data_IF_469355230793
#
_entry.id   IF_469355230793
#
_cell.length_a   1.000
_cell.length_b   1.000
_cell.length_c   1.000
_cell.angle_alpha   90.00
_cell.angle_beta   90.00
_cell.angle_gamma   90.00
#
_symmetry.space_group_name_H-M   'P 1'
#
loop_
_entity.id
_entity.type
_entity.pdbx_description
1 polymer ?
#
# COMPACT_ATOMS: atom_id res chain seq x y z
N UNK A 1 48.11 -21.16 -57.25
CA UNK A 1 46.52 -20.47 -57.55
C UNK A 1 45.48 -20.08 -55.82
N UNK A 2 45.80 -19.45 -55.67
CA UNK A 2 45.27 -19.39 -54.13
C UNK A 2 43.94 -18.66 -54.51
N UNK A 3 42.60 -19.42 -53.65
CA UNK A 3 41.26 -18.40 -53.89
C UNK A 3 41.29 -18.36 -52.10
N UNK A 4 40.39 -17.09 -52.42
CA UNK A 4 40.03 -16.35 -50.69
C UNK A 4 38.73 -16.63 -50.48
N UNK A 5 38.26 -17.18 -49.53
CA UNK A 5 36.84 -17.33 -48.88
C UNK A 5 36.88 -17.28 -47.46
N UNK A 6 36.89 -15.53 -47.26
CA UNK A 6 36.52 -14.80 -45.70
C UNK A 6 34.94 -15.79 -45.76
N UNK A 7 35.01 -15.41 -44.59
CA UNK A 7 33.08 -15.79 -43.71
C UNK A 7 33.35 -15.00 -42.71
N UNK A 8 32.73 -13.71 -42.94
CA UNK A 8 32.45 -13.05 -41.50
C UNK A 8 31.83 -13.67 -40.89
N UNK A 9 31.39 -14.13 -39.74
CA UNK A 9 30.97 -14.74 -38.78
C UNK A 9 30.34 -13.58 -37.81
N UNK A 10 29.29 -12.87 -37.96
CA UNK A 10 28.70 -11.65 -37.03
C UNK A 10 27.95 -12.25 -36.15
N UNK A 11 28.78 -12.25 -34.96
CA UNK A 11 28.48 -12.55 -33.58
C UNK A 11 27.48 -11.48 -32.71
N UNK A 12 26.16 -11.83 -32.97
CA UNK A 12 25.36 -10.51 -32.47
C UNK A 12 25.26 -11.23 -31.33
N UNK A 13 26.15 -10.21 -30.19
CA UNK A 13 26.04 -10.01 -28.67
C UNK A 13 24.62 -9.49 -28.25
N UNK A 14 24.02 -10.38 -28.00
CA UNK A 14 22.49 -10.07 -26.91
C UNK A 14 22.75 -9.22 -25.79
N UNK A 15 22.96 -8.18 -25.90
CA UNK A 15 22.98 -7.51 -24.88
C UNK A 15 21.39 -7.09 -24.58
N UNK A 16 21.36 -8.17 -23.06
CA UNK A 16 20.11 -7.78 -22.51
C UNK A 16 20.44 -6.53 -21.46
N UNK A 17 19.95 -5.43 -22.01
CA UNK A 17 19.37 -4.48 -20.82
C UNK A 17 18.55 -4.71 -19.98
N UNK A 18 18.72 -5.06 -18.38
CA UNK A 18 18.11 -5.39 -17.27
C UNK A 18 18.14 -4.07 -16.31
N UNK A 19 17.36 -2.80 -17.21
CA UNK A 19 17.34 -1.51 -16.15
C UNK A 19 15.93 -1.07 -16.59
N UNK A 20 15.46 -1.30 -17.56
CA UNK A 20 13.65 -0.80 -17.71
C UNK A 20 12.40 -1.37 -16.98
N UNK A 21 13.04 -2.63 -16.82
CA UNK A 21 11.49 -3.36 -16.09
C UNK A 21 10.53 -2.72 -14.94
N UNK A 22 11.32 -1.95 -13.73
CA UNK A 22 10.51 -1.44 -13.08
C UNK A 22 9.27 -1.04 -13.58
N UNK A 23 9.84 0.20 -14.16
CA UNK A 23 8.66 1.29 -14.51
C UNK A 23 7.45 0.69 -16.00
N UNK A 24 8.01 -0.22 -16.60
CA UNK A 24 6.79 -1.19 -17.18
C UNK A 24 5.79 -2.01 -16.25
N UNK A 25 6.48 -2.34 -15.16
CA UNK A 25 5.73 -2.89 -14.48
C UNK A 25 5.04 -2.12 -13.68
N UNK A 26 4.99 -0.96 -13.30
CA UNK A 26 4.17 0.01 -12.37
C UNK A 26 3.18 0.98 -13.84
N UNK A 27 3.48 0.94 -14.53
CA UNK A 27 2.68 1.37 -15.90
C UNK A 27 1.00 0.17 -16.31
N UNK A 28 2.12 -1.10 -16.14
CA UNK A 28 0.92 -1.99 -16.43
C UNK A 28 0.25 -2.01 -15.34
N UNK A 29 0.60 -1.88 -13.75
CA UNK A 29 -0.54 -2.19 -12.63
C UNK A 29 -1.27 -1.18 -12.63
N UNK A 30 -0.49 0.16 -13.15
CA UNK A 30 -1.37 1.62 -13.69
C UNK A 30 -2.86 1.08 -14.64
N UNK A 31 -2.33 0.01 -15.49
CA UNK A 31 -3.63 -0.25 -16.68
C UNK A 31 -4.91 -1.21 -15.81
N UNK A 32 -4.35 -2.39 -14.80
CA UNK A 32 -4.90 -3.36 -14.31
C UNK A 32 -5.98 -2.70 -13.50
N UNK A 33 -7.13 -2.88 -13.78
CA UNK A 33 -8.73 -2.66 -12.70
C UNK A 33 -8.35 -3.42 -11.37
N UNK A 34 -8.62 -3.11 -10.59
CA UNK A 34 -8.66 -3.34 -9.20
C UNK A 34 -9.45 -4.23 -9.14
N UNK A 35 -9.30 -5.56 -8.16
CA UNK A 35 -10.12 -6.61 -8.06
C UNK A 35 -11.13 -6.02 -6.89
N UNK A 36 -12.75 -6.57 -6.99
CA UNK A 36 -13.88 -6.28 -5.61
C UNK A 36 -13.51 -7.75 -4.99
N UNK A 37 -13.15 -7.19 -3.54
CA UNK A 37 -13.72 -8.49 -2.35
C UNK A 37 -14.47 -7.98 -1.41
N UNK A 38 -15.11 -9.22 -0.67
CA UNK A 38 -15.96 -8.95 0.01
C UNK A 38 -15.85 -7.56 1.03
N UNK A 39 -14.39 -7.37 1.62
CA UNK A 39 -14.44 -6.73 2.81
C UNK A 39 -13.12 -6.10 2.69
N UNK A 40 -12.79 -4.80 3.08
CA UNK A 40 -11.44 -4.26 3.22
C UNK A 40 -10.97 -4.82 4.26
N UNK A 41 -9.76 -5.49 4.49
CA UNK A 41 -8.64 -6.04 5.27
C UNK A 41 -7.26 -5.20 5.71
N UNK A 42 -6.93 -4.56 6.63
CA UNK A 42 -6.20 -4.10 6.77
C UNK A 42 -4.60 -4.90 7.83
N UNK A 43 -5.16 -6.26 7.93
CA UNK A 43 -4.39 -6.85 8.65
C UNK A 43 -3.77 -8.21 7.51
N UNK A 44 -4.17 -7.75 6.26
CA UNK A 44 -4.01 -8.63 5.24
C UNK A 44 -2.27 -8.51 4.46
N UNK A 45 -1.47 -9.61 4.46
CA UNK A 45 -0.12 -9.44 4.46
C UNK A 45 0.04 -8.58 3.66
N UNK A 46 -0.17 -8.37 2.32
CA UNK A 46 0.06 -7.57 1.42
C UNK A 46 0.31 -6.20 1.85
N UNK A 47 -0.91 -5.73 2.64
CA UNK A 47 -1.46 -3.78 2.98
C UNK A 47 0.12 -4.09 4.54
N UNK A 48 0.26 -5.54 5.28
CA UNK A 48 1.10 -5.36 6.12
C UNK A 48 2.53 -4.94 6.07
N UNK A 49 2.96 -5.39 4.49
CA UNK A 49 4.44 -5.80 4.07
C UNK A 49 4.43 -4.54 3.67
N UNK A 50 3.42 -3.18 3.21
CA UNK A 50 3.59 -2.08 3.06
C UNK A 50 4.21 -0.85 3.77
N UNK A 51 4.02 -1.43 4.99
CA UNK A 51 4.02 -0.68 5.69
C UNK A 51 5.54 -1.66 7.20
N UNK A 52 6.25 -2.77 6.53
CA UNK A 52 7.69 -3.25 6.72
C UNK A 52 6.77 -4.06 7.80
N UNK A 53 5.56 -4.34 8.02
CA UNK A 53 5.60 -4.95 9.62
C UNK A 53 4.82 -6.47 9.61
N UNK A 54 4.79 -7.67 9.98
CA UNK A 54 4.44 -8.90 9.94
C UNK A 54 3.53 -9.00 11.07
N UNK A 55 2.24 -9.45 11.12
CA UNK A 55 1.50 -9.96 12.07
C UNK A 55 2.23 -11.16 12.60
N UNK A 56 2.29 -11.06 13.98
CA UNK A 56 2.88 -12.50 15.02
C UNK A 56 1.43 -13.51 14.80
N UNK A 57 2.82 -14.86 15.06
CA UNK A 57 2.02 -16.36 14.86
C UNK A 57 1.24 -16.41 15.73
N UNK A 58 0.79 -15.28 17.33
CA UNK A 58 -0.13 -15.95 17.55
C UNK A 58 -1.67 -15.28 17.28
N UNK A 59 -1.28 -14.20 16.61
CA UNK A 59 -3.11 -13.05 16.55
C UNK A 59 -2.74 -14.13 15.30
N UNK A 60 -2.37 -14.41 14.04
CA UNK A 60 -2.60 -15.08 12.85
C UNK A 60 -3.56 -16.58 13.00
N UNK A 61 -3.13 -16.34 14.12
CA UNK A 61 -3.66 -18.03 14.59
C UNK A 61 -5.12 -17.74 15.48
N UNK A 62 -5.52 -16.14 15.86
CA UNK A 62 -6.99 -16.31 16.13
C UNK A 62 -8.15 -15.91 15.18
N UNK A 63 -7.37 -14.96 13.81
CA UNK A 63 -8.13 -14.97 12.97
C UNK A 63 -7.60 -15.00 11.71
N UNK A 64 -8.26 -15.51 10.32
CA UNK A 64 -7.77 -16.08 8.63
C UNK A 64 -7.31 -14.41 8.32
N UNK A 65 -6.41 -13.56 7.54
CA UNK A 65 -6.56 -12.78 6.34
C UNK A 65 -5.81 -13.27 5.68
N UNK A 66 -6.77 -13.01 4.52
CA UNK A 66 -6.68 -13.49 3.35
C UNK A 66 -5.40 -12.63 2.33
N UNK A 67 -4.19 -13.29 1.27
CA UNK A 67 -4.07 -12.56 0.90
C UNK A 67 -4.58 -11.10 0.21
N UNK A 68 -4.27 -10.57 0.06
CA UNK A 68 -4.92 -8.80 -0.06
C UNK A 68 -4.70 -8.75 -1.81
N UNK A 69 -5.88 -8.57 -3.11
CA UNK A 69 -5.01 -8.64 -4.19
C UNK A 69 -4.45 -7.47 -4.12
N UNK A 70 -3.34 -7.27 -5.84
CA UNK A 70 -2.98 -6.70 -6.12
C UNK A 70 -3.34 -4.66 -6.50
N UNK A 71 -2.66 -3.32 -5.77
CA UNK A 71 -3.41 -2.41 -6.66
C UNK A 71 -3.89 -2.32 -7.64
N UNK A 72 -5.20 -1.70 -8.10
CA UNK A 72 -4.70 -1.08 -9.44
C UNK A 72 -6.33 0.09 -9.28
N UNK A 73 -6.59 0.21 -10.85
CA UNK A 73 -7.29 1.30 -10.77
C UNK A 73 -8.71 0.52 -10.14
N UNK A 74 -9.47 1.80 -9.84
CA UNK A 74 -11.22 1.62 -9.53
C UNK A 74 -11.76 0.75 -11.00
N UNK A 75 -12.57 -0.25 -10.69
CA UNK A 75 -13.63 -0.50 -11.89
C UNK A 75 -14.16 0.53 -12.31
N UNK A 76 -15.04 0.77 -13.44
CA UNK A 76 -15.88 1.54 -13.62
C UNK A 76 -17.46 1.28 -13.08
N UNK A 77 -17.72 -0.04 -13.09
CA UNK A 77 -18.62 -0.33 -11.88
C UNK A 77 -18.88 -0.17 -10.36
N UNK A 78 -17.91 -0.30 -10.44
CA UNK A 78 -17.48 0.10 -8.52
C UNK A 78 -17.99 0.84 -8.24
N UNK A 79 -18.85 1.40 -7.09
CA UNK A 79 -19.56 2.51 -6.44
C UNK A 79 -19.01 2.80 -5.11
N UNK A 80 -17.98 3.33 -4.79
CA UNK A 80 -17.79 3.54 -3.74
C UNK A 80 -18.93 4.62 -2.64
N UNK A 81 -18.97 4.89 -1.82
CA UNK A 81 -19.52 5.14 -0.75
C UNK A 81 -18.41 5.81 0.28
N UNK A 82 -17.46 5.18 1.01
CA UNK A 82 -16.30 5.57 1.96
C UNK A 82 -15.14 4.57 1.59
N UNK A 83 -13.70 5.15 2.36
CA UNK A 83 -12.74 4.44 2.58
C UNK A 83 -12.12 4.22 3.64
N UNK A 84 -11.60 2.95 3.47
CA UNK A 84 -10.58 2.76 5.02
C UNK A 84 -9.58 2.92 4.48
N UNK A 85 -8.65 3.75 5.54
CA UNK A 85 -7.57 4.51 5.75
C UNK A 85 -6.50 3.47 6.74
N UNK A 86 -5.51 2.48 6.20
CA UNK A 86 -5.12 1.57 6.66
C UNK A 86 -3.19 2.02 6.92
N UNK A 87 -2.96 2.17 7.54
CA UNK A 87 -1.73 3.02 8.28
C UNK A 87 -1.09 2.16 9.41
N UNK A 88 0.28 2.43 9.29
CA UNK A 88 0.93 1.58 10.61
C UNK A 88 0.71 2.78 11.38
N UNK A 89 0.13 2.19 12.62
CA UNK A 89 -0.05 3.21 13.94
C UNK A 89 1.25 3.39 14.82
N UNK A 90 1.04 3.27 16.26
CA UNK A 90 1.89 3.81 17.31
C UNK A 90 2.04 2.03 18.22
N UNK A 91 2.22 2.75 19.35
CA UNK A 91 1.99 0.50 20.09
C UNK A 91 0.86 0.99 21.06
N UNK A 92 0.58 0.00 21.45
CA UNK A 92 -0.87 -0.74 22.07
C UNK A 92 0.59 -1.38 23.32
N UNK A 93 -0.52 -1.04 24.48
CA UNK A 93 -0.24 -2.09 25.41
C UNK A 93 -0.97 -2.66 26.39
N UNK A 94 -1.08 -3.94 26.16
CA UNK A 94 -1.71 -5.07 27.25
C UNK A 94 -0.76 -6.15 28.18
N UNK A 95 -1.28 -6.85 28.71
CA UNK A 95 -0.78 -7.94 29.62
C UNK A 95 -0.18 -8.73 28.95
N UNK A 96 0.12 -8.99 27.67
CA UNK A 96 1.26 -9.53 27.17
C UNK A 96 2.35 -9.05 26.51
N UNK A 97 2.34 -7.35 26.82
CA UNK A 97 3.23 -6.46 26.23
C UNK A 97 3.06 -5.38 25.78
N UNK A 98 3.66 -4.51 25.24
CA UNK A 98 3.93 -3.93 23.85
C UNK A 98 4.02 -4.06 22.66
N UNK A 99 2.87 -3.83 22.21
CA UNK A 99 2.97 -4.13 20.51
C UNK A 99 2.86 -2.62 19.51
N UNK A 100 3.05 -3.47 18.21
CA UNK A 100 2.83 -2.49 17.31
C UNK A 100 1.65 -2.67 16.84
N UNK A 101 1.27 -1.01 16.23
CA UNK A 101 -0.75 -1.42 15.93
C UNK A 101 -0.59 -0.91 14.36
N UNK A 102 -1.35 -1.57 13.78
CA UNK A 102 -2.01 -1.24 12.51
C UNK A 102 -3.40 -0.41 12.77
N UNK A 103 -3.32 1.08 12.38
CA UNK A 103 -4.67 2.23 12.40
C UNK A 103 -5.72 2.06 11.25
N UNK A 104 -7.05 1.38 11.23
CA UNK A 104 -7.70 1.27 10.60
C UNK A 104 -9.07 2.58 10.45
N UNK A 105 -9.12 3.84 9.75
CA UNK A 105 -9.80 4.56 9.36
C UNK A 105 -10.81 4.55 8.77
N UNK A 106 -12.25 4.79 9.41
CA UNK A 106 -13.31 4.47 7.85
C UNK A 106 -13.66 5.73 8.11
N UNK A 107 -13.52 6.53 6.86
CA UNK A 107 -14.02 8.04 6.09
C UNK A 107 -15.30 7.71 5.38
N UNK A 108 -16.43 8.45 5.35
CA UNK A 108 -17.43 8.58 4.56
C UNK A 108 -17.70 9.82 4.33
N UNK A 109 -18.64 10.50 3.37
CA UNK A 109 -18.74 11.96 2.79
C UNK A 109 -19.71 11.38 1.50
N UNK A 110 -20.24 12.72 1.13
CA UNK A 110 -20.92 12.95 0.11
C UNK A 110 -20.39 12.52 -0.90
N UNK A 111 -21.47 12.03 -2.42
CA UNK A 111 -21.14 11.67 -3.18
C UNK A 111 -19.76 12.54 -4.04
N UNK A 112 -20.30 13.80 -3.86
CA UNK A 112 -19.33 15.03 -4.31
C UNK A 112 -17.60 14.85 -3.92
N UNK A 113 -17.52 14.58 -2.25
CA UNK A 113 -16.46 14.36 -2.02
C UNK A 113 -15.74 12.91 -2.22
N UNK A 114 -16.39 11.87 -2.09
CA UNK A 114 -15.87 10.40 -3.09
C UNK A 114 -15.36 10.45 -4.58
N UNK A 115 -16.16 11.55 -5.19
CA UNK A 115 -15.70 11.22 -6.82
C UNK A 115 -14.69 12.60 -6.94
N UNK A 116 -14.28 13.50 -5.99
CA UNK A 116 -13.10 13.96 -5.31
C UNK A 116 -11.99 12.85 -5.31
N UNK A 117 -12.10 12.03 -4.79
CA UNK A 117 -11.39 11.05 -4.00
C UNK A 117 -10.82 10.49 -5.41
N UNK A 118 -11.56 9.98 -6.43
CA UNK A 118 -11.83 8.85 -6.85
C UNK A 118 -10.44 9.20 -7.92
N UNK A 119 -11.12 10.47 -8.73
CA UNK A 119 -10.44 11.37 -9.07
C UNK A 119 -8.96 11.89 -8.99
N UNK A 120 -8.48 12.00 -7.43
CA UNK A 120 -7.23 12.24 -7.35
C UNK A 120 -6.81 10.59 -7.15
N UNK A 121 -7.31 9.46 -6.90
CA UNK A 121 -6.74 8.35 -7.04
C UNK A 121 -6.12 8.14 -9.12
N UNK A 122 -7.08 8.31 -9.89
CA UNK A 122 -6.88 8.02 -11.14
C UNK A 122 -6.08 9.70 -11.94
N UNK A 123 -5.30 9.91 -11.05
CA UNK A 123 -4.22 11.14 -11.05
C UNK A 123 -3.12 10.36 -11.16
N UNK A 124 -1.73 10.85 -12.08
CA UNK A 124 -0.29 10.89 -12.25
C UNK A 124 0.35 10.84 -10.98
N UNK A 125 0.90 10.02 -10.41
CA UNK A 125 2.36 10.01 -9.50
C UNK A 125 2.76 11.37 -9.65
N UNK A 126 3.72 12.24 -8.32
CA UNK A 126 4.36 13.22 -8.92
C UNK A 126 5.71 12.77 -9.52
N UNK A 127 6.59 13.61 -10.81
CA UNK A 127 7.49 13.36 -11.13
C UNK A 127 8.56 13.51 -10.32
N UNK A 128 9.41 12.03 -10.36
CA UNK A 128 9.95 11.69 -9.09
C UNK A 128 11.27 12.99 -9.91
N UNK A 129 12.12 13.92 -8.50
CA UNK A 129 12.64 14.57 -9.36
C UNK A 129 14.42 13.88 -9.68
N UNK A 130 14.80 14.53 -10.80
CA UNK A 130 16.03 14.02 -11.41
C UNK A 130 17.34 13.38 -9.98
N UNK A 131 17.50 12.32 -9.99
CA UNK A 131 18.28 11.50 -8.92
C UNK A 131 19.73 13.05 -9.36
N UNK A 132 19.48 14.01 -8.24
CA UNK A 132 21.20 14.05 -8.28
C UNK A 132 21.21 15.09 -6.75
N UNK A 133 19.92 14.88 -6.12
CA UNK A 133 19.85 15.26 -4.74
C UNK A 133 19.30 14.07 -3.97
N UNK A 134 19.80 14.21 -2.66
CA UNK A 134 19.35 12.96 -1.45
C UNK A 134 18.11 13.98 -1.34
N UNK A 135 16.62 13.08 -1.67
CA UNK A 135 15.83 13.30 -1.03
C UNK A 135 15.87 13.71 0.09
N UNK A 136 15.47 14.49 1.22
CA UNK A 136 15.87 15.06 2.43
C UNK A 136 13.80 14.45 3.35
N UNK A 137 12.88 13.22 2.45
CA UNK A 137 12.42 12.59 3.23
C UNK A 137 12.69 12.15 4.65
N UNK A 138 11.94 12.60 5.11
CA UNK A 138 11.79 11.64 6.52
C UNK A 138 10.69 10.58 6.62
N UNK A 139 10.97 9.27 6.25
CA UNK A 139 10.73 8.23 5.87
C UNK A 139 10.32 7.35 6.95
N UNK A 140 8.57 8.31 7.69
CA UNK A 140 8.38 7.59 8.63
C UNK A 140 7.35 6.59 8.26
N UNK A 141 7.16 4.93 8.71
CA UNK A 141 6.04 3.91 8.10
C UNK A 141 4.65 4.58 8.23
N UNK A 142 4.30 5.44 9.57
CA UNK A 142 3.35 6.55 9.40
C UNK A 142 2.44 7.45 8.56
N UNK A 143 3.77 7.82 7.57
CA UNK A 143 3.38 8.31 6.72
C UNK A 143 2.96 7.93 5.12
N UNK A 144 3.08 6.51 5.42
CA UNK A 144 2.43 5.34 3.85
C UNK A 144 0.98 5.32 4.71
N UNK A 145 0.56 5.44 3.65
CA UNK A 145 -1.06 4.76 3.81
C UNK A 145 -1.04 3.51 2.99
N UNK A 146 -2.44 2.65 3.33
CA UNK A 146 -2.95 1.56 2.40
C UNK A 146 -4.29 2.23 2.46
N UNK A 147 -4.94 1.94 0.96
CA UNK A 147 -6.59 2.90 1.11
C UNK A 147 -7.66 1.35 0.65
N UNK A 148 -8.47 1.32 1.09
CA UNK A 148 -9.95 0.36 0.55
C UNK A 148 -10.72 1.17 -0.14
N UNK A 149 -11.07 1.46 -0.81
CA UNK A 149 -12.66 2.01 -1.34
C UNK A 149 -13.75 0.98 -0.91
N UNK A 150 -14.65 1.46 -0.69
CA UNK A 150 -16.18 0.58 0.04
C UNK A 150 -17.40 1.07 -0.78
N UNK A 151 -17.92 0.50 -0.99
CA UNK A 151 -19.26 0.08 -1.69
C UNK A 151 -20.45 0.21 -0.17
N UNK A 152 -21.80 0.48 -0.94
CA UNK A 152 -22.96 0.44 0.36
C UNK A 152 -22.99 -1.20 0.22
N UNK A 153 -22.50 -2.30 -0.19
CA UNK A 153 -22.90 -3.34 0.13
C UNK A 153 -21.31 -4.28 1.16
N UNK A 154 -20.54 -2.66 1.56
CA UNK A 154 -19.58 -3.39 2.22
C UNK A 154 -17.99 -4.20 1.98
N UNK A 155 -18.50 -4.41 -0.01
CA UNK A 155 -17.25 -4.51 -0.66
C UNK A 155 -16.11 -3.88 -0.89
N UNK A 156 -15.11 -4.48 -0.71
CA UNK A 156 -13.58 -3.84 -1.31
C UNK A 156 -13.28 -3.09 -2.50
N UNK A 157 -12.28 -2.53 -2.66
CA UNK A 157 -11.63 -2.29 -3.75
C UNK A 157 -10.01 -2.15 -3.02
N UNK A 158 -8.78 -2.12 -3.70
CA UNK A 158 -7.82 -1.93 -3.03
C UNK A 158 -7.06 -0.67 -4.21
N UNK A 159 -7.50 0.51 -4.15
CA UNK A 159 -7.05 1.26 -5.22
C UNK A 159 -5.56 1.43 -5.16
N UNK A 160 -4.66 1.45 -6.60
CA UNK A 160 -3.34 2.07 -6.92
C UNK A 160 -2.93 3.73 -5.94
N UNK A 161 -2.57 3.94 -5.24
CA UNK A 161 -2.89 5.07 -4.51
C UNK A 161 -1.60 6.03 -5.03
N UNK A 162 -1.44 6.78 -5.40
CA UNK A 162 -0.16 8.04 -6.20
C UNK A 162 0.42 8.66 -5.37
N UNK A 163 1.36 7.76 -5.20
CA UNK A 163 2.42 8.80 -4.29
C UNK A 163 3.54 9.91 -4.96
N UNK A 164 3.62 10.69 -3.90
CA UNK A 164 4.88 11.54 -4.12
C UNK A 164 6.36 11.11 -4.00
N UNK A 165 7.43 12.04 -4.22
CA UNK A 165 8.94 11.55 -4.09
C UNK A 165 9.33 11.17 -2.82
N UNK A 166 8.32 10.84 -1.41
CA UNK A 166 8.92 10.34 -0.80
C UNK A 166 8.32 8.91 -0.51
N UNK A 167 7.28 8.87 -1.49
CA UNK A 167 5.98 7.30 -1.24
C UNK A 167 5.06 7.30 -0.33
N UNK A 168 4.93 8.90 0.36
CA UNK A 168 3.22 9.73 0.87
C UNK A 168 2.29 9.45 -0.59
N UNK A 169 1.31 9.59 0.22
CA UNK A 169 -0.05 10.07 -0.99
C UNK A 169 0.34 11.29 -1.60
N UNK A 170 -0.31 11.47 -2.78
CA UNK A 170 0.16 13.15 -2.84
C UNK A 170 -0.82 14.02 -2.33
N UNK A 171 -0.65 15.14 -2.89
CA UNK A 171 -1.26 16.18 -1.93
C UNK A 171 -2.81 16.33 -1.95
N UNK A 172 -3.46 16.04 -3.68
CA UNK A 172 -4.50 15.67 -4.08
C UNK A 172 -5.20 14.49 -3.26
N UNK A 173 -4.32 13.48 -3.16
CA UNK A 173 -5.36 12.52 -1.83
C UNK A 173 -5.36 12.23 -0.70
N UNK A 174 -4.43 13.00 -0.02
CA UNK A 174 -4.52 13.68 1.66
C UNK A 174 -5.65 14.91 1.41
N UNK A 175 -5.38 15.44 0.68
CA UNK A 175 -6.64 16.39 0.92
C UNK A 175 -8.33 16.32 0.95
N UNK A 176 -8.38 15.29 -0.31
CA UNK A 176 -9.42 14.16 -1.06
C UNK A 176 -9.98 13.64 0.16
N UNK A 177 -8.82 12.73 1.00
CA UNK A 177 -9.34 11.95 2.37
C UNK A 177 -9.72 12.90 3.46
N UNK A 178 -9.04 14.45 3.66
CA UNK A 178 -9.24 15.55 4.73
C UNK A 178 -10.30 15.88 4.76
N UNK A 179 -11.31 15.70 3.87
CA UNK A 179 -12.66 15.97 3.19
C UNK A 179 -13.71 15.22 2.98
N UNK A 180 -13.33 14.04 3.93
CA UNK A 180 -14.21 12.98 4.19
C UNK A 180 -14.19 12.73 5.87
N UNK A 181 -15.08 12.46 6.72
CA UNK A 181 -15.83 12.21 8.03
C UNK A 181 -15.00 11.23 8.10
N UNK A 182 -14.55 10.81 9.20
CA UNK A 182 -14.05 10.26 9.96
C UNK A 182 -15.20 9.35 11.04
N UNK A 183 -15.65 8.07 10.41
CA UNK A 183 -17.04 7.34 10.91
C UNK A 183 -16.45 6.46 12.13
N UNK A 184 -15.63 5.33 12.05
CA UNK A 184 -14.97 4.58 12.65
C UNK A 184 -13.32 4.74 12.45
N UNK A 185 -12.91 4.53 13.59
CA UNK A 185 -11.30 3.91 13.98
C UNK A 185 -11.26 3.13 14.79
N UNK A 186 -10.23 1.91 14.34
CA UNK A 186 -9.66 1.15 15.33
C UNK A 186 -8.23 0.90 15.50
N UNK A 187 -7.79 0.34 16.07
CA UNK A 187 -6.35 -0.30 16.60
C UNK A 187 -6.29 -1.37 16.44
N UNK A 188 -5.50 -2.49 15.72
CA UNK A 188 -5.46 -3.75 15.57
C UNK A 188 -3.50 -3.87 16.13
N UNK A 189 -3.24 -4.83 16.93
CA UNK A 189 -2.19 -5.26 17.22
C UNK A 189 -1.34 -5.97 16.13
N UNK A 190 -0.08 -5.67 15.85
CA UNK A 190 -0.02 -6.23 15.10
C UNK A 190 1.39 -7.11 15.42
N UNK A 191 2.46 -6.97 15.75
CA UNK A 191 4.00 -7.88 16.35
C UNK A 191 4.16 -6.90 17.67
N UNK A 192 4.55 -8.16 18.49
CA UNK A 192 4.88 -7.69 19.67
C UNK A 192 6.61 -7.32 19.75
N UNK A 193 6.12 -5.98 20.61
CA UNK A 193 7.83 -5.04 20.39
C UNK A 193 8.48 -5.43 21.73
N UNK A 194 7.71 -5.60 22.91
CA UNK A 194 8.27 -5.96 24.03
C UNK A 194 7.38 -7.08 25.02
N UNK A 195 7.59 -7.85 25.31
CA UNK A 195 7.15 -9.08 25.87
C UNK A 195 6.77 -7.83 27.66
N UNK A 196 5.47 -8.57 28.46
CA UNK A 196 5.14 -7.58 29.43
C UNK A 196 6.26 -8.40 30.59
N UNK A 197 7.01 -7.23 31.60
CA UNK A 197 7.50 -7.72 32.91
C UNK A 197 6.97 -8.27 33.34
N UNK A 198 6.91 -9.78 33.92
CA UNK A 198 6.91 -10.07 35.45
C UNK A 198 6.82 -9.57 36.47
N UNK A 199 5.59 -9.81 36.88
CA UNK A 199 5.72 -9.07 38.54
C UNK A 199 6.66 -9.63 39.07
N UNK A 200 7.73 -8.93 40.03
CA UNK A 200 8.43 -9.40 40.73
C UNK A 200 7.61 -10.24 41.90
N UNK A 201 8.02 -11.40 41.83
CA UNK A 201 7.45 -12.50 43.18
C UNK A 201 8.18 -11.88 44.68
N UNK A 202 7.51 -11.31 45.01
CA UNK A 202 8.17 -10.84 46.64
C UNK A 202 8.04 -12.17 47.68
N UNK A 203 9.17 -12.77 48.03
CA UNK A 203 9.46 -13.53 49.25
C UNK A 203 8.84 -12.87 50.44
#
# INVERSE_FOLDING_TARGET
>A
MALIGAGLGIGTVLLVLVLGQRSDDDALRSTRSAEVVPAADCLAPEVLDAFGLRLDAVLATAGAHEPAPAAGRVPSSFSPVGVVVCQAGGTLRDGSGTWSVVTATTREGTATAIAALQAALDGAPAPVAPSGRPSTCSTSPTDRVELWLVDSMGRAVRPQTPTDGCGRPTEAVRHALDALTVTDQSDAPVSLVAPATPAPTGR
#
